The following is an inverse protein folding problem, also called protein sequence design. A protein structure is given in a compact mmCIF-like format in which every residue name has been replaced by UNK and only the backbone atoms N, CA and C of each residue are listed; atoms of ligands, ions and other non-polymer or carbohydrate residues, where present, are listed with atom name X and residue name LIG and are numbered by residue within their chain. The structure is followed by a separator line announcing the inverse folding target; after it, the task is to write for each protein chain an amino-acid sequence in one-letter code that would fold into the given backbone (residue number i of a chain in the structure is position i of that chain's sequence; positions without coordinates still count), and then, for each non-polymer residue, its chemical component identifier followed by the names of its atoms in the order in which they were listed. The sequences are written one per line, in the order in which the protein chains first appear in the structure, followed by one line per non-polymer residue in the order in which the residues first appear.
data_IF_627269186255
#
_entry.id   IF_627269186255
#
_cell.length_a   1.000
_cell.length_b   1.000
_cell.length_c   1.000
_cell.angle_alpha   90.00
_cell.angle_beta   90.00
_cell.angle_gamma   90.00
#
_symmetry.space_group_name_H-M   'P 1'
#
loop_
_entity.id
_entity.type
_entity.pdbx_description
1 polymer ?
#
# COMPACT_ATOMS: atom_id res chain seq x y z
N UNK A 1 28.62 -63.21 20.82
CA UNK A 1 27.85 -62.01 20.85
C UNK A 1 27.36 -61.29 19.37
N UNK A 2 25.92 -61.88 19.17
CA UNK A 2 25.63 -61.34 18.00
C UNK A 2 25.42 -59.85 17.92
N UNK A 3 26.06 -59.13 17.28
CA UNK A 3 25.80 -57.90 17.19
C UNK A 3 24.93 -57.52 15.92
N UNK A 4 23.53 -57.26 16.49
CA UNK A 4 22.35 -57.00 15.61
C UNK A 4 22.55 -55.57 14.98
N UNK A 5 23.12 -55.93 13.67
CA UNK A 5 22.98 -54.71 13.14
C UNK A 5 21.70 -54.00 12.73
N UNK A 6 21.22 -53.31 13.17
CA UNK A 6 19.82 -52.95 12.77
C UNK A 6 19.91 -51.97 11.45
N UNK A 7 20.07 -52.77 10.56
CA UNK A 7 20.12 -52.28 8.98
C UNK A 7 18.61 -52.30 9.08
N UNK A 8 17.85 -50.61 8.38
CA UNK A 8 16.53 -50.08 7.87
C UNK A 8 16.10 -49.52 8.91
N UNK A 9 16.35 -47.70 8.29
CA UNK A 9 15.64 -46.89 8.19
C UNK A 9 15.72 -45.34 7.46
N UNK A 10 16.68 -45.74 6.08
CA UNK A 10 16.94 -44.71 5.34
C UNK A 10 15.78 -44.74 3.99
N UNK A 11 14.79 -45.41 4.34
CA UNK A 11 13.65 -45.39 2.94
C UNK A 11 12.76 -44.63 3.54
N UNK A 12 12.56 -43.76 4.88
CA UNK A 12 11.15 -43.12 5.36
C UNK A 12 11.32 -41.78 4.87
N UNK A 13 12.45 -40.85 5.33
CA UNK A 13 12.65 -39.63 5.32
C UNK A 13 12.53 -38.81 4.36
N UNK A 14 12.54 -38.95 2.97
CA UNK A 14 12.21 -38.21 1.56
C UNK A 14 10.82 -37.50 2.26
N UNK A 15 9.62 -38.58 2.17
CA UNK A 15 8.91 -38.36 2.41
C UNK A 15 8.15 -37.85 3.49
N UNK A 16 8.73 -37.94 4.47
CA UNK A 16 8.37 -36.99 6.25
C UNK A 16 9.43 -35.17 5.41
N UNK A 17 10.49 -34.78 5.70
CA UNK A 17 11.08 -33.39 4.85
C UNK A 17 9.59 -33.68 3.91
N UNK A 18 9.24 -33.32 2.64
CA UNK A 18 8.30 -33.28 1.53
C UNK A 18 6.84 -32.97 2.41
N UNK A 19 6.72 -33.78 3.63
CA UNK A 19 5.50 -33.08 4.27
C UNK A 19 5.46 -32.13 5.18
N UNK A 20 7.07 -31.82 5.60
CA UNK A 20 7.03 -30.78 6.58
C UNK A 20 7.39 -29.92 6.02
N UNK A 21 8.28 -29.34 5.12
CA UNK A 21 8.89 -28.22 4.12
C UNK A 21 7.83 -27.60 2.84
N UNK A 22 6.95 -28.86 2.57
CA UNK A 22 5.90 -28.23 1.43
C UNK A 22 5.09 -27.46 2.45
N UNK A 23 4.31 -27.11 3.64
CA UNK A 23 3.38 -26.76 4.25
C UNK A 23 4.64 -25.10 4.64
N UNK A 24 5.86 -25.39 4.70
CA UNK A 24 6.30 -24.19 5.37
C UNK A 24 6.92 -23.30 4.32
N UNK A 25 6.71 -23.61 2.71
CA UNK A 25 6.98 -23.11 1.33
C UNK A 25 5.72 -22.44 1.48
N UNK A 26 4.64 -23.08 1.64
CA UNK A 26 3.59 -22.30 1.09
C UNK A 26 2.85 -21.14 1.85
N UNK A 27 3.35 -21.46 3.77
CA UNK A 27 3.22 -20.40 4.40
C UNK A 27 3.75 -19.32 3.80
N UNK A 28 5.16 -19.41 3.56
CA UNK A 28 5.90 -18.35 2.83
C UNK A 28 5.16 -17.45 1.82
N UNK A 29 5.17 -18.16 0.63
CA UNK A 29 3.86 -18.03 -0.38
C UNK A 29 3.22 -17.06 0.00
N UNK A 30 2.07 -17.64 0.31
CA UNK A 30 0.58 -17.23 1.19
C UNK A 30 1.24 -15.63 1.74
N UNK A 31 1.89 -15.88 2.93
CA UNK A 31 2.61 -14.51 3.67
C UNK A 31 2.91 -13.54 2.59
N UNK A 32 3.82 -14.21 1.50
CA UNK A 32 4.10 -12.72 0.83
C UNK A 32 2.86 -12.16 0.10
N UNK A 33 2.47 -13.02 -0.81
CA UNK A 33 1.19 -12.88 -1.83
C UNK A 33 0.12 -11.92 -0.74
N UNK A 34 -0.07 -12.12 0.24
CA UNK A 34 -1.13 -11.10 1.38
C UNK A 34 -0.45 -10.08 1.85
N UNK A 35 1.12 -9.95 1.47
CA UNK A 35 1.97 -8.50 1.78
C UNK A 35 1.88 -8.02 0.57
N UNK A 36 1.50 -8.24 -0.62
CA UNK A 36 1.62 -7.82 -2.15
C UNK A 36 0.33 -7.00 -2.12
N UNK A 37 -0.72 -8.31 -1.54
CA UNK A 37 -1.98 -7.73 -2.04
C UNK A 37 -2.35 -6.39 -0.81
N UNK A 38 -1.95 -6.56 0.11
CA UNK A 38 -2.10 -5.76 0.98
C UNK A 38 -1.32 -4.22 0.87
N UNK A 39 -0.41 -4.24 -0.18
CA UNK A 39 0.12 -2.80 -0.81
C UNK A 39 -0.79 -2.48 -1.52
N UNK A 40 -1.18 -2.91 -2.27
CA UNK A 40 -1.94 -2.67 -3.41
C UNK A 40 -3.53 -2.32 -2.76
N UNK A 41 -3.83 -2.92 -1.93
CA UNK A 41 -5.29 -2.24 -0.87
C UNK A 41 -4.98 -0.65 -0.12
N UNK A 42 -3.84 -0.92 0.12
CA UNK A 42 -3.21 -0.08 0.70
C UNK A 42 -3.21 1.75 -0.13
N UNK A 43 -2.97 1.16 -1.15
CA UNK A 43 -2.57 2.29 -1.90
C UNK A 43 -4.11 2.79 -2.71
N UNK A 44 -4.93 2.07 -2.96
CA UNK A 44 -6.37 2.08 -2.84
C UNK A 44 -7.23 3.18 -2.02
N UNK A 45 -7.00 2.38 -0.69
CA UNK A 45 -7.16 3.30 0.56
C UNK A 45 -7.26 4.45 0.54
N UNK A 46 -5.65 4.94 0.26
CA UNK A 46 -5.16 6.31 0.36
C UNK A 46 -5.81 7.17 -1.10
N UNK A 47 -6.07 6.67 -2.22
CA UNK A 47 -6.69 7.66 -3.31
C UNK A 47 -7.98 7.73 -2.97
N UNK A 48 -8.99 6.50 -2.03
CA UNK A 48 -10.12 6.62 -1.88
C UNK A 48 -10.64 8.05 -0.59
N UNK A 49 -9.10 7.99 -0.04
CA UNK A 49 -9.23 8.68 1.27
C UNK A 49 -8.69 9.90 1.20
N UNK A 50 -7.83 10.52 -0.28
CA UNK A 50 -7.92 11.38 -0.57
C UNK A 50 -9.29 12.45 -1.75
N UNK A 51 -9.72 11.26 -2.61
CA UNK A 51 -11.32 12.03 -3.16
C UNK A 51 -12.68 12.08 -1.95
N UNK A 52 -12.34 11.37 -0.86
CA UNK A 52 -13.52 12.04 0.39
C UNK A 52 -13.29 13.38 0.94
N UNK A 53 -11.71 13.26 1.36
CA UNK A 53 -11.67 14.55 2.02
C UNK A 53 -11.18 15.90 0.62
N UNK A 54 -11.27 15.50 -0.29
CA UNK A 54 -11.30 16.67 -1.22
C UNK A 54 -12.69 17.18 -1.90
N UNK A 55 -13.76 16.27 -1.81
CA UNK A 55 -14.94 16.01 -2.01
C UNK A 55 -15.97 16.87 -1.04
N UNK A 56 -15.71 17.01 0.72
CA UNK A 56 -15.67 17.28 1.66
C UNK A 56 -15.01 18.72 2.04
N UNK A 57 -13.85 19.06 1.71
CA UNK A 57 -13.41 20.40 1.28
C UNK A 57 -14.44 21.55 0.63
N UNK A 58 -14.87 20.72 -0.65
CA UNK A 58 -15.90 21.87 -2.15
C UNK A 58 -17.29 21.93 -1.17
N UNK A 59 -17.62 21.17 0.07
CA UNK A 59 -18.44 21.07 0.58
C UNK A 59 -20.01 20.20 -0.41
N UNK A 60 -19.17 18.87 -0.56
CA UNK A 60 -19.95 17.54 -1.04
C UNK A 60 -19.56 16.51 -0.08
N UNK A 61 -20.33 15.59 -0.32
CA UNK A 61 -20.14 14.62 0.32
C UNK A 61 -19.11 13.04 0.32
N UNK A 62 -18.41 13.78 0.90
CA UNK A 62 -17.31 12.73 1.13
C UNK A 62 -17.61 10.98 1.61
N UNK A 63 -18.08 10.85 2.06
CA UNK A 63 -19.35 8.78 1.49
C UNK A 63 -19.02 8.67 0.53
N UNK A 64 -19.92 9.22 -0.16
CA UNK A 64 -20.22 8.64 -1.68
C UNK A 64 -19.28 9.02 -2.30
N UNK A 65 -18.17 10.27 -2.00
CA UNK A 65 -17.04 9.94 -3.18
C UNK A 65 -16.03 9.29 -2.65
N UNK A 66 -15.77 9.06 -1.93
CA UNK A 66 -14.69 7.93 -1.38
C UNK A 66 -15.12 6.69 -1.27
N UNK A 67 -16.52 6.42 -1.66
CA UNK A 67 -16.62 4.91 -1.91
C UNK A 67 -16.97 4.26 -3.15
N UNK A 68 -16.65 5.45 -4.02
CA UNK A 68 -16.65 5.09 -5.10
C UNK A 68 -15.41 4.64 -5.95
N UNK A 69 -14.26 5.12 -5.66
CA UNK A 69 -12.99 4.74 -5.57
C UNK A 69 -12.43 3.99 -4.30
N UNK A 70 -12.93 3.16 -3.30
CA UNK A 70 -12.68 2.65 -2.66
C UNK A 70 -12.53 1.10 -2.46
N UNK A 71 -11.46 0.45 -2.03
CA UNK A 71 -11.70 -1.16 -2.52
C UNK A 71 -12.74 -1.81 -2.08
N UNK A 72 -12.91 -3.18 -2.97
CA UNK A 72 -14.63 -3.92 -2.13
C UNK A 72 -14.26 -4.27 -0.31
N UNK A 73 -15.45 -3.30 0.29
CA UNK A 73 -15.54 -3.70 1.66
C UNK A 73 -14.55 -3.05 2.22
N UNK A 74 -14.55 -1.89 1.65
CA UNK A 74 -13.69 -1.18 2.62
C UNK A 74 -15.72 -0.08 3.38
N UNK A 75 -14.74 0.51 4.85
CA UNK A 75 -15.67 1.17 5.55
C UNK A 75 -14.91 2.76 5.11
N UNK A 76 -15.30 3.83 4.93
CA UNK A 76 -14.97 5.06 4.67
C UNK A 76 -15.70 6.14 5.77
N UNK A 77 -15.16 6.45 6.55
CA UNK A 77 -14.96 7.18 7.96
C UNK A 77 -14.66 8.79 7.79
N UNK A 78 -15.48 10.02 7.43
CA UNK A 78 -14.96 11.74 7.31
C UNK A 78 -15.18 12.38 8.32
N UNK A 79 -14.62 12.89 8.93
CA UNK A 79 -14.24 14.00 10.17
C UNK A 79 -14.44 15.28 9.98
N UNK A 80 -14.85 16.02 9.87
CA UNK A 80 -14.60 17.54 9.62
C UNK A 80 -14.13 17.78 11.60
N UNK A 81 -13.36 18.50 11.67
CA UNK A 81 -12.37 19.27 13.06
C UNK A 81 -11.94 20.61 12.68
N UNK A 82 -12.71 21.76 13.06
CA UNK A 82 -12.60 22.99 12.92
C UNK A 82 -12.42 23.32 11.75
N UNK A 83 -11.07 23.53 10.61
CA UNK A 83 -10.94 23.98 9.46
C UNK A 83 -9.98 22.90 8.35
N UNK A 84 -10.50 21.52 9.30
CA UNK A 84 -9.15 20.59 8.89
C UNK A 84 -10.82 19.10 8.32
N UNK A 85 -10.96 18.51 7.08
CA UNK A 85 -10.82 17.53 6.91
C UNK A 85 -10.35 16.41 7.13
N UNK A 86 -10.77 15.34 8.05
CA UNK A 86 -10.01 14.05 7.72
C UNK A 86 -11.04 12.74 7.38
N UNK A 87 -10.55 12.10 6.08
CA UNK A 87 -11.00 11.06 5.80
C UNK A 87 -10.43 10.11 6.16
N UNK A 88 -11.00 8.63 6.46
CA UNK A 88 -10.34 7.82 7.15
C UNK A 88 -10.93 6.70 6.17
N UNK A 89 -10.40 5.80 5.59
CA UNK A 89 -10.49 4.37 4.95
C UNK A 89 -9.67 3.31 5.37
N UNK A 90 -11.14 2.59 5.89
CA UNK A 90 -10.46 0.77 6.09
C UNK A 90 -10.90 -0.06 5.54
N UNK A 91 -9.67 -0.77 4.48
CA UNK A 91 -10.44 -2.19 4.10
C UNK A 91 -9.50 -3.59 4.44
N UNK A 92 -10.36 -4.58 4.14
CA UNK A 92 -10.09 -5.80 4.84
C UNK A 92 -8.96 -6.57 3.69
N UNK A 93 -7.95 -6.87 4.18
CA UNK A 93 -6.91 -7.84 3.07
C UNK A 93 -7.52 -9.52 3.39
N UNK A 94 -8.02 -9.75 1.93
CA UNK A 94 -8.41 -11.11 2.51
C UNK A 94 -7.05 -11.70 2.36
N UNK A 95 -6.28 -13.01 3.27
CA UNK A 95 -5.48 -13.75 3.24
C UNK A 95 -5.85 -14.99 2.50
N UNK A 96 -5.19 -15.83 1.46
CA UNK A 96 -5.52 -16.05 0.27
C UNK A 96 -5.53 -17.79 1.24
N UNK A 97 -6.85 -18.32 1.68
CA UNK A 97 -6.93 -19.58 2.05
C UNK A 97 -6.79 -20.14 3.75
N UNK A 98 -6.71 -19.02 4.85
CA UNK A 98 -6.63 -19.10 5.98
C UNK A 98 -8.05 -18.59 6.45
N UNK A 99 -9.15 -18.99 7.49
CA UNK A 99 -9.72 -19.07 8.66
C UNK A 99 -9.15 -18.13 9.57
N UNK A 100 -8.43 -17.11 9.35
CA UNK A 100 -7.64 -16.38 10.48
C UNK A 100 -8.58 -14.88 9.79
N UNK A 101 -8.52 -14.13 11.52
CA UNK A 101 -8.76 -12.99 11.38
C UNK A 101 -8.85 -12.25 10.38
N UNK A 102 -9.52 -11.02 9.66
CA UNK A 102 -10.06 -10.12 8.73
C UNK A 102 -8.54 -9.18 9.21
N UNK A 103 -7.32 -8.99 8.71
CA UNK A 103 -6.54 -8.26 8.25
C UNK A 103 -7.05 -7.45 7.39
N UNK A 104 -6.90 -5.98 8.18
CA UNK A 104 -7.32 -4.80 7.69
C UNK A 104 -6.12 -3.70 7.31
N UNK A 105 -6.54 -3.22 6.40
CA UNK A 105 -5.45 -2.00 6.00
C UNK A 105 -6.16 -0.67 6.36
N UNK A 106 -5.51 0.36 6.62
CA UNK A 106 -6.48 1.62 7.07
C UNK A 106 -5.48 2.75 6.04
N UNK A 107 -6.07 3.66 5.78
CA UNK A 107 -5.29 4.96 5.32
C UNK A 107 -5.98 6.42 5.71
N UNK A 108 -5.37 6.84 5.81
CA UNK A 108 -5.81 8.64 6.23
C UNK A 108 -5.58 9.60 5.22
N UNK A 109 -6.02 10.65 5.23
CA UNK A 109 -5.83 11.82 4.36
C UNK A 109 -6.03 12.79 5.05
N UNK A 110 -5.62 13.90 4.99
CA UNK A 110 -6.49 14.88 5.49
C UNK A 110 -6.09 16.37 4.67
N UNK A 111 -7.34 17.67 4.59
CA UNK A 111 -7.44 18.45 3.33
C UNK A 111 -8.09 19.94 4.30
N UNK A 112 -7.21 20.80 4.06
CA UNK A 112 -7.95 22.20 4.43
C UNK A 112 -10.01 22.29 3.71
N UNK A 113 -10.69 22.82 4.71
CA UNK A 113 -11.85 23.50 4.21
C UNK A 113 -12.07 24.76 3.51
N UNK A 114 -11.94 24.95 2.94
CA UNK A 114 -12.12 26.21 1.80
C UNK A 114 -13.15 27.10 2.63
N UNK A 115 -12.24 28.22 2.85
CA UNK A 115 -12.80 29.46 3.13
C UNK A 115 -13.92 29.96 3.02
N UNK A 116 -15.51 29.89 2.69
CA UNK A 116 -16.46 30.52 1.74
C UNK A 116 -17.22 29.51 1.35
N UNK A 117 -17.18 28.11 1.66
CA UNK A 117 -18.35 27.51 1.79
C UNK A 117 -19.64 27.82 2.48
N UNK A 118 -20.85 27.90 2.93
CA UNK A 118 -21.80 28.35 3.28
C UNK A 118 -22.28 27.16 4.63
N UNK A 119 -21.72 27.00 5.97
CA UNK A 119 -21.37 26.68 6.68
C UNK A 119 -23.15 25.21 6.46
N UNK A 120 -22.83 23.99 6.09
CA UNK A 120 -23.70 23.42 6.10
C UNK A 120 -23.60 22.62 7.01
N UNK A 121 -24.42 22.92 7.95
CA UNK A 121 -25.27 22.35 9.33
C UNK A 121 -24.70 21.00 9.28
N UNK A 122 -24.52 20.18 10.45
CA UNK A 122 -23.86 19.07 10.33
C UNK A 122 -25.16 18.38 10.36
N UNK A 123 -25.67 17.33 9.27
CA UNK A 123 -26.50 16.68 9.43
C UNK A 123 -25.86 15.01 9.76
N UNK A 124 -25.85 15.28 10.96
CA UNK A 124 -25.39 13.70 12.18
C UNK A 124 -26.88 12.77 11.13
N UNK A 125 -26.54 11.87 10.14
CA UNK A 125 -26.73 10.67 9.95
C UNK A 125 -26.15 9.83 10.16
N UNK A 126 -26.19 9.53 11.49
CA UNK A 126 -25.69 8.23 12.05
C UNK A 126 -26.62 7.07 11.21
N UNK A 127 -25.85 6.75 10.55
CA UNK A 127 -27.05 5.49 9.35
C UNK A 127 -26.19 4.52 10.56
N UNK A 128 -26.49 4.33 11.62
CA UNK A 128 -26.56 2.92 12.03
C UNK A 128 -26.12 1.39 11.63
N UNK A 129 -25.00 1.50 11.36
CA UNK A 129 -24.73 0.07 11.45
C UNK A 129 -24.85 -0.81 12.38
N UNK A 130 -25.22 -1.06 12.14
CA UNK A 130 -26.09 -2.44 13.39
C UNK A 130 -25.06 -3.10 14.40
N UNK A 131 -24.44 -2.43 15.19
CA UNK A 131 -23.24 -3.26 16.17
C UNK A 131 -24.28 -4.83 16.65
N UNK A 132 -23.61 -6.04 15.99
CA UNK A 132 -24.04 -7.09 16.42
C UNK A 132 -22.80 -6.96 17.77
N UNK A 133 -23.03 -6.95 18.54
CA UNK A 133 -22.40 -7.52 19.86
C UNK A 133 -22.75 -8.92 19.52
N UNK A 134 -21.87 -9.67 20.05
CA UNK A 134 -21.80 -10.77 20.52
C UNK A 134 -21.13 -10.87 21.88
N UNK A 135 -21.59 -11.43 22.89
CA UNK A 135 -20.87 -11.83 24.21
C UNK A 135 -20.19 -12.93 24.00
N UNK A 136 -19.05 -12.30 25.10
CA UNK A 136 -18.34 -13.09 25.12
C UNK A 136 -18.45 -13.58 26.32
N UNK A 137 -18.97 -15.12 26.19
CA UNK A 137 -19.21 -15.61 27.85
C UNK A 137 -18.47 -15.81 28.55
N UNK A 138 -17.64 -15.18 29.44
CA UNK A 138 -16.55 -15.73 30.59
C UNK A 138 -17.03 -16.85 31.57
N UNK A 139 -16.96 -17.78 30.57
CA UNK A 139 -16.75 -19.09 31.99
C UNK A 139 -16.61 -20.49 31.11
N UNK A 140 -15.48 -20.79 30.42
CA UNK A 140 -15.16 -21.87 30.53
C UNK A 140 -13.19 -22.37 29.74
N UNK A 141 -12.30 -21.79 30.73
CA UNK A 141 -11.44 -23.12 31.20
C UNK A 141 -10.08 -23.21 32.13
N UNK A 142 -10.34 -23.22 33.24
CA UNK A 142 -9.37 -23.85 34.17
C UNK A 142 -9.15 -25.20 33.91
N UNK A 143 -8.16 -25.30 33.67
CA UNK A 143 -7.62 -26.64 32.44
C UNK A 143 -6.05 -26.21 31.82
N UNK A 144 -5.22 -26.80 32.10
CA UNK A 144 -3.81 -27.21 32.07
C UNK A 144 -2.98 -25.92 31.40
N UNK A 145 -2.54 -25.36 32.62
CA UNK A 145 -0.65 -25.12 33.03
C UNK A 145 -0.49 -26.54 33.47
N UNK A 146 -0.03 -27.03 32.90
CA UNK A 146 1.18 -28.50 32.64
C UNK A 146 0.76 -29.03 31.36
N UNK A 147 1.75 -28.86 30.70
CA UNK A 147 3.01 -29.64 29.71
C UNK A 147 3.58 -28.90 28.66
N UNK A 148 4.27 -28.01 28.92
CA UNK A 148 5.53 -27.54 28.25
C UNK A 148 6.45 -28.47 28.26
N UNK A 149 6.25 -29.86 27.24
CA UNK A 149 7.13 -30.92 26.78
C UNK A 149 7.98 -29.81 25.60
N UNK A 150 8.53 -29.23 25.73
CA UNK A 150 9.65 -28.59 24.66
C UNK A 150 10.15 -30.06 23.90
N UNK A 151 9.47 -30.71 23.41
CA UNK A 151 10.42 -32.06 23.05
C UNK A 151 11.80 -30.84 21.74
N UNK A 152 12.55 -30.67 22.57
CA UNK A 152 13.72 -30.56 21.28
C UNK A 152 14.14 -32.05 21.05
N UNK A 153 13.12 -31.80 19.48
CA UNK A 153 13.28 -33.01 18.74
C UNK A 153 14.76 -32.73 17.85
N UNK A 154 15.95 -33.64 18.52
CA UNK A 154 17.08 -33.23 17.67
C UNK A 154 17.35 -33.30 16.24
N UNK A 155 17.91 -31.94 15.97
CA UNK A 155 18.36 -31.40 14.80
C UNK A 155 19.94 -32.86 14.72
N UNK A 156 19.18 -33.63 14.62
CA UNK A 156 20.34 -34.69 14.03
C UNK A 156 20.20 -34.98 13.19
N UNK A 157 20.48 -33.95 12.09
CA UNK A 157 20.37 -33.81 10.55
C UNK A 157 21.70 -34.22 9.50
N UNK A 158 22.01 -35.30 9.38
CA UNK A 158 22.62 -35.81 8.26
C UNK A 158 21.48 -35.87 6.97
N UNK A 159 21.69 -35.00 6.05
CA UNK A 159 22.37 -34.95 4.98
C UNK A 159 21.91 -35.26 2.94
N UNK A 160 20.95 -34.72 3.05
CA UNK A 160 20.40 -35.02 1.51
C UNK A 160 19.43 -33.71 1.01
N UNK A 161 18.06 -33.90 1.94
CA UNK A 161 16.94 -32.73 1.78
C UNK A 161 16.99 -31.28 2.41
N UNK A 162 17.71 -31.43 3.50
CA UNK A 162 18.02 -30.23 3.60
C UNK A 162 18.36 -28.76 3.29
N UNK A 163 19.46 -28.93 2.30
CA UNK A 163 19.76 -28.55 1.56
C UNK A 163 18.57 -28.24 -0.05
N UNK A 164 17.79 -29.12 -0.45
CA UNK A 164 16.65 -28.34 -1.29
C UNK A 164 15.79 -27.21 -0.64
N UNK A 165 15.19 -28.12 0.67
CA UNK A 165 14.84 -26.79 1.20
C UNK A 165 15.02 -25.88 1.19
N UNK A 166 16.34 -25.52 1.95
CA UNK A 166 16.97 -24.39 2.34
C UNK A 166 16.64 -23.69 0.42
N UNK A 167 17.37 -24.68 -0.31
CA UNK A 167 16.82 -23.95 -1.80
C UNK A 167 16.04 -23.45 -1.78
N UNK A 168 14.95 -23.68 -1.97
CA UNK A 168 13.73 -23.40 -2.29
C UNK A 168 13.12 -22.24 -1.23
N UNK A 169 13.02 -22.31 -0.24
CA UNK A 169 12.95 -21.32 0.79
C UNK A 169 13.67 -19.80 0.31
N UNK A 170 15.01 -20.35 -0.09
CA UNK A 170 16.25 -19.37 -0.37
C UNK A 170 15.44 -18.45 -1.73
N UNK A 171 15.46 -19.39 -2.98
CA UNK A 171 14.20 -19.08 -3.72
C UNK A 171 12.94 -18.20 -3.73
N UNK A 172 12.20 -18.59 -3.10
CA UNK A 172 11.45 -17.80 -2.67
C UNK A 172 11.23 -16.74 -2.28
N UNK A 173 12.44 -16.26 -1.07
CA UNK A 173 12.67 -15.26 -0.49
C UNK A 173 13.65 -14.20 -1.82
N UNK A 174 14.27 -14.93 -2.64
CA UNK A 174 14.79 -13.80 -3.80
C UNK A 174 13.74 -13.47 -4.57
N UNK A 175 12.42 -14.74 -5.08
CA UNK A 175 11.76 -14.01 -5.93
C UNK A 175 10.72 -12.97 -4.91
N UNK A 176 10.94 -13.16 -4.09
CA UNK A 176 9.61 -11.70 -3.11
C UNK A 176 10.97 -10.50 -2.95
N UNK A 177 11.49 -10.95 -2.77
CA UNK A 177 12.48 -9.30 -2.85
C UNK A 177 12.31 -8.99 -4.09
N UNK A 178 13.06 -9.97 -5.17
CA UNK A 178 12.97 -9.43 -6.69
C UNK A 178 11.82 -8.40 -6.40
N UNK A 179 10.30 -9.30 -6.24
CA UNK A 179 8.92 -8.89 -6.67
C UNK A 179 8.78 -7.29 -5.66
N UNK A 180 9.30 -7.33 -4.25
CA UNK A 180 9.01 -6.16 -3.69
C UNK A 180 9.86 -4.82 -4.31
N UNK A 181 11.54 -5.13 -4.77
CA UNK A 181 11.95 -4.33 -4.92
C UNK A 181 11.31 -3.75 -6.54
N UNK A 182 11.31 -4.35 -7.50
CA UNK A 182 10.75 -4.13 -8.34
C UNK A 182 9.33 -3.43 -8.20
N UNK A 183 8.31 -3.73 -7.49
CA UNK A 183 6.94 -2.45 -7.17
C UNK A 183 7.83 -1.25 -6.19
N UNK A 184 8.76 -1.44 -5.57
CA UNK A 184 9.51 -0.20 -4.68
C UNK A 184 9.79 1.03 -5.70
N UNK A 185 10.45 0.31 -6.94
CA UNK A 185 11.19 0.68 -8.23
C UNK A 185 10.04 1.90 -8.79
N UNK A 186 8.98 0.86 -8.97
CA UNK A 186 7.76 1.22 -9.96
C UNK A 186 7.03 2.27 -8.94
N UNK A 187 7.09 2.57 -7.67
CA UNK A 187 6.47 3.71 -6.82
C UNK A 187 7.36 5.25 -6.74
N UNK A 188 8.81 4.72 -6.21
CA UNK A 188 9.80 5.82 -6.66
C UNK A 188 9.55 6.33 -8.28
N UNK A 189 9.47 5.49 -8.89
CA UNK A 189 9.28 6.77 -10.26
C UNK A 189 8.12 7.48 -10.36
N UNK A 190 7.07 7.34 -9.63
CA UNK A 190 5.70 7.69 -9.72
C UNK A 190 6.30 9.07 -8.58
N UNK A 191 6.76 8.59 -7.35
CA UNK A 191 6.56 9.60 -6.65
C UNK A 191 7.89 10.63 -7.31
N UNK A 192 8.73 10.58 -7.95
CA UNK A 192 9.91 11.22 -8.65
C UNK A 192 8.76 12.56 -9.38
N UNK A 193 7.82 11.69 -10.24
CA UNK A 193 7.33 11.75 -11.42
C UNK A 193 6.63 13.46 -11.13
N UNK A 194 5.41 12.94 -9.34
CA UNK A 194 4.70 13.80 -8.86
C UNK A 194 5.46 15.21 -8.58
N UNK A 195 7.08 14.91 -7.64
CA UNK A 195 7.60 15.95 -7.16
C UNK A 195 7.84 16.73 -8.20
N UNK A 196 8.64 16.19 -9.62
CA UNK A 196 9.02 17.23 -10.35
C UNK A 196 7.88 18.12 -10.81
N UNK A 197 6.92 17.31 -11.36
CA UNK A 197 5.43 18.10 -11.90
C UNK A 197 4.66 19.35 -11.10
N UNK A 198 5.01 19.20 -9.28
CA UNK A 198 4.57 20.33 -8.05
C UNK A 198 5.27 21.50 -8.68
N UNK A 199 6.46 21.24 -8.49
CA UNK A 199 7.73 22.29 -8.61
C UNK A 199 7.81 23.11 -10.29
N UNK A 200 7.18 22.26 -10.82
CA UNK A 200 7.18 23.12 -12.27
C UNK A 200 6.16 23.91 -12.73
N UNK A 201 4.81 23.40 -11.58
CA UNK A 201 3.88 23.92 -11.31
C UNK A 201 3.73 25.21 -11.05
N UNK A 202 4.31 25.36 -9.20
CA UNK A 202 4.35 26.22 -8.84
C UNK A 202 5.39 27.55 -9.67
N UNK A 203 7.05 26.65 -10.24
CA UNK A 203 7.34 27.75 -10.97
C UNK A 203 6.67 28.79 -11.95
N UNK A 204 6.18 27.66 -12.34
CA UNK A 204 5.32 28.54 -13.87
C UNK A 204 4.10 29.48 -13.05
N UNK A 205 3.61 28.45 -12.38
CA UNK A 205 2.80 29.70 -11.82
C UNK A 205 3.07 31.65 -11.34
N UNK A 206 4.48 31.27 -10.10
CA UNK A 206 4.78 32.29 -9.90
C UNK A 206 4.96 33.40 -10.90
N UNK A 207 5.22 32.60 -12.43
CA UNK A 207 5.57 33.89 -13.74
C UNK A 207 4.03 34.08 -14.51
N UNK A 208 3.06 33.41 -13.91
CA UNK A 208 1.69 33.47 -15.01
C UNK A 208 1.61 35.03 -15.41
N UNK A 209 1.94 36.14 -14.63
CA UNK A 209 1.54 37.38 -14.95
C UNK A 209 2.07 37.51 -16.51
N UNK A 210 3.32 36.88 -16.71
CA UNK A 210 4.46 37.01 -17.39
C UNK A 210 4.36 36.87 -19.36
N UNK A 211 2.97 35.58 -18.77
CA UNK A 211 2.52 35.07 -19.88
C UNK A 211 3.29 33.47 -20.23
N UNK A 212 2.08 32.66 -21.22
CA UNK A 212 2.46 31.34 -21.06
C UNK A 212 3.84 30.73 -21.65
N UNK A 213 4.47 31.67 -22.23
CA UNK A 213 5.51 31.42 -22.67
C UNK A 213 6.88 31.63 -21.85
N UNK A 214 6.78 32.20 -21.23
CA UNK A 214 7.39 32.51 -20.02
C UNK A 214 7.32 32.14 -18.78
N UNK A 215 6.00 31.20 -18.31
CA UNK A 215 5.69 30.97 -17.56
C UNK A 215 5.93 29.39 -17.60
N UNK A 216 5.42 28.87 -18.79
CA UNK A 216 6.07 27.02 -18.95
C UNK A 216 7.43 26.67 -19.59
N UNK A 217 8.31 27.85 -19.85
CA UNK A 217 9.82 28.00 -19.85
C UNK A 217 10.78 27.90 -18.20
N UNK A 218 9.92 28.38 -17.53
CA UNK A 218 10.53 28.93 -15.76
C UNK A 218 9.96 27.13 -15.72
N UNK A 219 8.84 26.73 -15.81
CA UNK A 219 8.16 25.31 -15.59
C UNK A 219 9.56 24.24 -15.99
N UNK A 220 9.47 23.87 -17.12
CA UNK A 220 10.40 23.25 -17.70
C UNK A 220 12.08 23.40 -17.38
N UNK A 221 12.46 24.58 -17.12
CA UNK A 221 13.78 23.99 -16.09
C UNK A 221 13.67 23.34 -14.22
N UNK A 222 12.65 23.78 -14.02
CA UNK A 222 12.72 23.37 -12.37
C UNK A 222 12.12 21.53 -12.63
N UNK A 223 11.53 21.55 -13.91
CA UNK A 223 11.34 20.16 -14.02
C UNK A 223 12.67 19.48 -14.43
N UNK A 224 13.65 20.06 -15.38
CA UNK A 224 14.56 19.58 -16.00
C UNK A 224 15.54 19.08 -14.81
N UNK A 225 15.68 20.25 -13.51
CA UNK A 225 16.57 20.17 -12.37
C UNK A 225 16.00 19.00 -11.21
N UNK A 226 14.99 18.38 -11.75
CA UNK A 226 14.23 17.45 -10.89
C UNK A 226 14.37 16.29 -11.65
N UNK A 227 14.87 16.28 -12.49
CA UNK A 227 15.70 15.06 -13.57
C UNK A 227 13.96 14.63 -13.94
N UNK A 228 13.00 15.50 -14.16
CA UNK A 228 12.15 15.28 -15.20
C UNK A 228 12.30 15.64 -16.62
N UNK A 229 11.24 15.37 -17.75
CA UNK A 229 11.58 16.44 -18.85
C UNK A 229 9.75 16.56 -18.72
N UNK A 230 9.28 18.01 -19.22
CA UNK A 230 8.33 18.81 -19.31
C UNK A 230 7.46 18.14 -21.02
N UNK A 231 6.73 17.16 -20.85
CA UNK A 231 5.99 16.86 -21.83
C UNK A 231 4.67 17.90 -22.33
N UNK A 232 3.96 18.59 -21.02
CA UNK A 232 3.30 19.70 -21.41
C UNK A 232 2.99 20.58 -20.54
N UNK A 233 3.00 21.85 -21.42
CA UNK A 233 2.55 23.13 -20.17
C UNK A 233 1.15 23.92 -20.59
N UNK A 234 0.67 24.20 -20.21
CA UNK A 234 -0.69 25.44 -20.70
C UNK A 234 -0.91 26.30 -19.25
N UNK A 235 -0.87 27.60 -19.54
CA UNK A 235 -1.84 28.56 -18.66
C UNK A 235 -3.21 28.53 -18.70
N UNK A 236 -4.02 28.54 -18.10
CA UNK A 236 -5.19 28.78 -17.94
C UNK A 236 -5.26 29.85 -17.00
N UNK A 237 -5.74 30.66 -17.85
CA UNK A 237 -5.60 32.44 -16.95
C UNK A 237 -4.61 32.79 -16.14
N UNK A 238 -4.77 32.14 -14.81
CA UNK A 238 -3.74 32.18 -13.63
C UNK A 238 -3.14 31.14 -13.45
N UNK A 239 -3.75 29.89 -13.32
CA UNK A 239 -3.31 28.55 -13.32
C UNK A 239 -2.62 28.11 -14.32
N UNK A 240 -1.27 27.20 -13.91
CA UNK A 240 -0.21 26.80 -14.84
C UNK A 240 -0.61 24.85 -14.04
N UNK A 241 -1.00 24.54 -15.29
CA UNK A 241 -1.14 23.06 -16.11
C UNK A 241 0.34 22.39 -16.20
N UNK A 242 0.49 21.22 -15.41
CA UNK A 242 2.32 20.94 -15.98
C UNK A 242 2.11 19.43 -15.91
N UNK A 243 2.63 18.64 -16.92
CA UNK A 243 2.99 17.10 -17.55
C UNK A 243 4.00 17.05 -17.32
N UNK A 244 4.99 15.94 -16.31
CA UNK A 244 6.45 15.86 -16.45
C UNK A 244 6.12 14.30 -16.64
N UNK A 245 7.49 13.99 -17.14
CA UNK A 245 7.84 12.54 -17.64
C UNK A 245 9.35 12.38 -16.82
N UNK A 246 9.10 11.56 -15.75
CA UNK A 246 10.71 10.86 -15.16
C UNK A 246 10.88 9.47 -15.70
N UNK A 247 11.65 9.18 -16.13
CA UNK A 247 12.96 7.72 -16.67
C UNK A 247 13.35 7.67 -15.24
N UNK A 248 13.21 6.31 -14.97
CA UNK A 248 13.72 5.88 -14.20
C UNK A 248 14.61 4.77 -14.80
N UNK A 249 15.93 4.31 -14.25
CA UNK A 249 16.06 3.04 -14.77
C UNK A 249 16.87 2.20 -13.46
N UNK A 250 15.76 2.00 -12.67
CA UNK A 250 16.50 0.71 -11.17
C UNK A 250 16.95 -0.17 -11.18
N UNK A 251 17.07 -0.72 -12.19
CA UNK A 251 18.12 -1.96 -12.78
C UNK A 251 18.71 -1.62 -14.64
N UNK A 252 19.97 -2.08 -14.72
CA UNK A 252 20.58 -1.90 -15.43
C UNK A 252 19.54 -3.09 -17.10
N UNK A 253 19.50 -2.21 -17.70
CA UNK A 253 18.60 -3.01 -18.90
C UNK A 253 16.64 -2.82 -18.69
N UNK A 254 16.67 -1.79 -17.41
CA UNK A 254 15.23 -2.10 -17.22
C UNK A 254 14.93 -0.23 -16.98
N UNK A 255 14.49 -0.39 -18.46
CA UNK A 255 13.96 1.41 -18.24
C UNK A 255 11.99 1.56 -18.23
N UNK A 256 11.89 2.49 -17.28
CA UNK A 256 10.66 2.77 -17.04
C UNK A 256 10.13 4.04 -16.83
N UNK A 257 9.17 4.78 -17.35
CA UNK A 257 8.40 6.24 -17.72
C UNK A 257 7.51 6.38 -16.92
N UNK A 258 7.99 7.44 -15.81
CA UNK A 258 6.50 7.45 -15.01
C UNK A 258 6.20 9.11 -15.61
N UNK A 259 4.70 9.27 -15.85
CA UNK A 259 4.16 10.53 -16.24
C UNK A 259 3.21 11.28 -14.97
N UNK A 260 3.02 12.44 -14.86
CA UNK A 260 2.89 12.73 -13.63
C UNK A 260 2.09 14.37 -13.92
N UNK A 261 0.67 14.50 -13.26
CA UNK A 261 0.52 15.91 -13.63
C UNK A 261 0.30 16.71 -12.65
N UNK A 262 0.63 18.29 -12.18
CA UNK A 262 -0.33 19.09 -11.28
C UNK A 262 -0.38 20.56 -11.82
N UNK A 263 -1.20 21.23 -10.81
CA UNK A 263 -1.76 21.98 -11.08
C UNK A 263 -1.04 23.15 -10.06
N UNK A 264 -0.90 24.62 -10.02
CA UNK A 264 -0.81 25.86 -9.43
C UNK A 264 -1.51 26.84 -10.18
N UNK A 265 -2.09 27.72 -8.94
CA UNK A 265 -2.57 29.06 -9.30
C UNK A 265 -2.44 29.34 -7.89
N UNK A 266 -3.21 31.10 -8.11
CA UNK A 266 -2.89 31.97 -6.88
C UNK A 266 -3.61 31.57 -5.35
N UNK A 267 -3.60 31.50 -4.56
CA UNK A 267 -4.49 31.53 -3.10
C UNK A 267 -5.65 32.43 -3.72
N UNK A 268 -6.55 31.90 -3.68
CA UNK A 268 -7.65 32.69 -3.53
C UNK A 268 -8.39 33.10 -2.38
N UNK A 269 -8.10 34.22 -1.48
CA UNK A 269 -7.55 34.83 0.22
C UNK A 269 -9.67 35.38 -0.01
#
# INVERSE_FOLDING_TARGET
MIRRRLAGRDRGSFTAELAAGLPALLLLLFVGLTAVNAVGVRAGCLHAAREAALAVSRGGDGGSAGSRSAPPGADVSVSVEGEQVRATVRAPVRALGTRLPRLSVSATAVAAVEPGAPGGRAMSRRSAGRETRRPIDSRATRATARCLGARRAGADAQRGGATVLLLAAGLVFVLFGVFGAAVAAAQMARQRAGVAADFGALAGAGRAIEGESVACARAADLVARNGGELVSCRLDGLDVLVTAEVTVAPLPGLVRVATAGARAGPVTG
#
